data_IF_290165863975
#
_entry.id   IF_290165863975
#
_cell.length_a   1.000
_cell.length_b   1.000
_cell.length_c   1.000
_cell.angle_alpha   90.00
_cell.angle_beta   90.00
_cell.angle_gamma   90.00
#
_symmetry.space_group_name_H-M   'P 1'
#
loop_
_entity.id
_entity.type
_entity.pdbx_description
1 polymer ?
#
# COMPACT_ATOMS: atom_id res chain seq x y z
N UNK A 1 -15.15 -14.13 -9.30
CA UNK A 1 -16.36 -13.52 -8.99
C UNK A 1 -16.38 -12.00 -9.18
N UNK A 2 -17.83 -11.60 -9.49
CA UNK A 2 -17.24 -10.20 -9.69
C UNK A 2 -18.12 -9.63 -8.42
N UNK A 3 -16.86 -8.31 -8.12
CA UNK A 3 -17.17 -7.53 -7.34
C UNK A 3 -18.69 -6.93 -6.95
N UNK A 4 -19.33 -7.27 -5.39
CA UNK A 4 -20.66 -6.87 -5.71
C UNK A 4 -20.99 -5.14 -5.99
N UNK A 5 -19.52 -4.53 -5.71
CA UNK A 5 -20.12 -3.27 -6.02
C UNK A 5 -19.44 -2.62 -7.50
N UNK A 6 -19.03 -3.55 -8.54
CA UNK A 6 -19.00 -3.19 -9.90
C UNK A 6 -17.57 -3.59 -9.77
N UNK A 7 -17.29 -3.09 -11.11
CA UNK A 7 -15.51 -3.26 -11.69
C UNK A 7 -14.62 -2.25 -11.19
N UNK A 8 -13.58 -2.83 -10.10
CA UNK A 8 -12.41 -1.70 -9.73
C UNK A 8 -10.85 -1.78 -10.90
N UNK A 9 -10.57 -0.45 -10.81
CA UNK A 9 -9.46 -0.65 -11.36
C UNK A 9 -8.20 -0.95 -10.94
N UNK A 10 -7.61 -2.18 -11.97
CA UNK A 10 -6.19 -2.13 -11.67
C UNK A 10 -5.16 -1.41 -10.86
N UNK A 11 -4.37 -1.75 -10.30
CA UNK A 11 -2.98 -1.40 -9.69
C UNK A 11 -1.66 -2.15 -9.78
N UNK A 12 -0.86 -1.55 -10.84
CA UNK A 12 -0.72 -0.33 -11.17
C UNK A 12 -2.03 0.29 -12.42
N UNK A 13 -1.87 1.43 -12.06
CA UNK A 13 -3.18 2.23 -13.08
C UNK A 13 -2.15 2.06 -14.25
N UNK A 14 -3.42 1.79 -15.30
CA UNK A 14 -3.08 1.72 -16.74
C UNK A 14 -3.98 1.88 -17.83
N UNK A 15 -3.53 2.24 -19.23
CA UNK A 15 -4.32 2.05 -20.08
C UNK A 15 -5.15 0.88 -20.50
N UNK A 16 -5.82 -0.02 -21.18
CA UNK A 16 -5.69 -0.73 -21.41
C UNK A 16 -5.90 -1.04 -23.36
N UNK A 17 -5.72 -2.55 -23.63
CA UNK A 17 -5.76 -2.54 -24.63
C UNK A 17 -7.52 -1.81 -26.09
N UNK A 18 -8.11 -1.51 -24.98
CA UNK A 18 -9.08 -1.21 -25.47
C UNK A 18 -9.19 0.53 -25.39
N UNK A 19 -8.69 0.95 -25.03
CA UNK A 19 -8.17 2.21 -24.88
C UNK A 19 -9.24 2.80 -23.20
N UNK A 20 -9.41 1.87 -22.27
CA UNK A 20 -10.20 2.31 -21.19
C UNK A 20 -8.95 1.98 -19.86
N UNK A 21 -9.48 2.76 -18.79
CA UNK A 21 -8.82 2.32 -18.13
C UNK A 21 -8.92 0.86 -17.87
N UNK A 22 -7.78 0.06 -17.22
CA UNK A 22 -7.23 -0.95 -17.58
C UNK A 22 -8.32 -1.36 -15.79
N UNK A 23 -9.24 -2.67 -15.55
CA UNK A 23 -10.18 -3.01 -14.67
C UNK A 23 -9.45 -4.15 -13.96
N UNK A 24 -10.00 -4.83 -13.00
CA UNK A 24 -9.39 -5.93 -12.17
C UNK A 24 -10.85 -6.99 -12.17
N UNK A 25 -10.46 -8.06 -12.59
CA UNK A 25 -11.76 -9.22 -12.80
C UNK A 25 -12.74 -9.99 -11.91
N UNK A 26 -11.47 -9.85 -10.91
CA UNK A 26 -12.15 -10.51 -9.06
C UNK A 26 -12.09 -9.96 -8.11
N UNK A 27 -12.40 -9.91 -7.05
CA UNK A 27 -12.28 -9.24 -5.80
C UNK A 27 -10.98 -9.65 -5.13
N UNK A 28 -10.53 -10.57 -5.36
CA UNK A 28 -9.04 -10.98 -4.97
C UNK A 28 -8.47 -10.30 -5.07
N UNK A 29 -8.13 -10.10 -6.56
CA UNK A 29 -7.36 -9.17 -7.02
C UNK A 29 -7.41 -7.65 -7.26
N UNK A 30 -8.38 -7.09 -6.64
CA UNK A 30 -8.86 -5.77 -6.35
C UNK A 30 -8.22 -5.57 -4.94
N UNK A 31 -8.66 -6.65 -3.65
CA UNK A 31 -8.33 -6.51 -2.31
C UNK A 31 -6.90 -6.58 -2.44
N UNK A 32 -6.14 -7.23 -3.23
CA UNK A 32 -4.82 -7.36 -3.34
C UNK A 32 -4.33 -5.95 -3.92
N UNK A 33 -4.50 -5.41 -4.65
CA UNK A 33 -4.47 -4.21 -5.33
C UNK A 33 -4.50 -2.93 -4.41
N UNK A 34 -5.25 -3.42 -3.60
CA UNK A 34 -5.73 -1.96 -2.43
C UNK A 34 -5.24 -2.41 -1.43
N UNK A 35 -4.13 -3.82 -0.68
CA UNK A 35 -2.80 -4.01 -0.05
C UNK A 35 -1.41 -3.76 -0.49
N UNK A 36 -1.66 -3.77 -1.65
CA UNK A 36 -0.40 -2.93 -2.43
C UNK A 36 -0.16 -1.30 -2.63
N UNK A 37 -0.94 -0.65 -2.46
CA UNK A 37 -1.62 0.49 -2.57
C UNK A 37 -1.09 1.14 -0.97
N UNK A 38 -1.61 0.59 0.54
CA UNK A 38 -2.00 1.11 1.57
C UNK A 38 -0.65 0.32 1.81
N UNK A 39 -0.05 -0.89 1.47
CA UNK A 39 1.55 -1.10 2.18
C UNK A 39 2.89 -0.07 1.44
N UNK A 40 2.81 0.73 0.08
CA UNK A 40 3.37 1.09 -0.54
C UNK A 40 3.59 2.76 -0.44
N UNK A 41 2.13 2.87 0.58
CA UNK A 41 2.26 4.54 0.30
C UNK A 41 2.76 5.01 2.42
N UNK A 42 3.44 5.97 2.51
CA UNK A 42 3.91 6.27 3.65
C UNK A 42 2.52 7.11 3.85
N UNK A 43 2.48 7.53 5.15
CA UNK A 43 1.57 8.38 6.08
C UNK A 43 2.30 9.71 6.17
N UNK A 44 1.23 10.95 4.98
CA UNK A 44 1.16 11.92 5.06
C UNK A 44 1.51 12.28 3.38
N UNK A 45 1.70 11.21 3.00
CA UNK A 45 1.75 11.29 1.02
C UNK A 45 0.43 11.63 0.31
N UNK A 46 -0.73 11.38 0.70
CA UNK A 46 -2.20 11.64 1.05
C UNK A 46 -2.36 13.00 0.96
N UNK A 47 -2.89 13.69 -0.09
CA UNK A 47 -3.08 15.13 0.21
C UNK A 47 -4.43 14.54 0.90
N UNK A 48 -4.96 15.78 2.08
CA UNK A 48 -6.40 15.62 2.63
C UNK A 48 -6.80 13.97 3.47
N UNK A 49 -5.98 13.44 3.66
CA UNK A 49 -5.71 11.91 4.07
C UNK A 49 -4.24 11.57 4.77
N UNK A 50 -3.96 12.12 5.47
CA UNK A 50 -2.67 12.31 6.66
C UNK A 50 -2.14 10.71 6.71
N UNK A 51 -3.25 10.56 7.44
CA UNK A 51 -3.27 8.56 8.11
C UNK A 51 -3.15 7.14 7.42
N UNK A 52 -3.33 7.78 5.71
CA UNK A 52 -3.62 6.63 5.13
C UNK A 52 -2.15 6.14 4.86
N UNK A 53 -1.37 4.54 4.69
CA UNK A 53 -0.27 4.29 4.44
C UNK A 53 -0.30 3.85 5.86
N UNK A 54 1.28 2.47 5.62
CA UNK A 54 1.93 2.54 6.33
C UNK A 54 3.31 2.32 6.81
N UNK A 55 3.84 2.40 5.59
CA UNK A 55 5.47 1.91 4.96
C UNK A 55 5.81 0.72 5.21
N UNK A 56 6.14 0.45 3.50
CA UNK A 56 7.27 -0.77 4.21
C UNK A 56 8.88 -0.47 5.10
N UNK A 57 8.82 1.35 5.34
CA UNK A 57 9.98 1.44 6.21
C UNK A 57 9.86 1.63 7.40
N UNK A 58 8.38 1.89 8.04
CA UNK A 58 7.77 1.95 9.15
C UNK A 58 7.68 0.15 10.15
N UNK A 59 7.86 -0.08 9.33
CA UNK A 59 7.84 -1.61 9.64
C UNK A 59 9.49 -2.25 10.31
N UNK A 60 9.84 -2.10 8.73
CA UNK A 60 11.50 -2.40 8.60
C UNK A 60 12.51 -1.52 9.57
N UNK A 61 11.97 0.17 10.17
CA UNK A 61 12.77 0.71 10.73
C UNK A 61 12.40 0.76 12.27
N UNK A 62 11.38 -0.53 12.63
CA UNK A 62 11.19 -0.40 14.07
C UNK A 62 11.78 -1.24 14.52
N UNK A 63 12.77 -0.95 14.81
CA UNK A 63 14.38 -1.75 15.04
C UNK A 63 13.22 -2.40 16.83
N UNK A 64 13.73 -4.05 17.13
CA UNK A 64 12.60 -4.59 18.46
C UNK A 64 13.73 -3.77 19.91
N UNK A 65 12.79 -3.06 20.67
CA UNK A 65 13.59 -2.61 21.80
C UNK A 65 14.63 -3.25 22.15
N UNK A 66 14.82 -4.55 22.02
CA UNK A 66 16.09 -5.34 22.26
C UNK A 66 17.46 -4.87 21.83
N UNK A 67 16.94 -4.12 20.70
CA UNK A 67 18.17 -3.81 19.45
C UNK A 67 18.76 -2.02 20.08
N UNK A 68 17.64 -1.06 20.15
CA UNK A 68 18.38 0.01 20.77
C UNK A 68 18.88 0.29 22.40
N UNK A 69 18.58 -0.71 23.45
CA UNK A 69 19.48 -1.17 24.64
C UNK A 69 21.07 -1.61 24.36
N UNK A 70 21.16 -2.23 22.99
CA UNK A 70 22.63 -2.64 22.64
C UNK A 70 23.08 -1.35 21.98
N UNK A 71 23.06 -0.85 22.01
CA UNK A 71 23.50 0.61 21.20
C UNK A 71 24.64 1.42 22.43
N UNK A 72 25.71 1.52 22.12
CA UNK A 72 26.90 2.06 22.56
C UNK A 72 26.53 3.37 22.68
N UNK A 73 26.82 3.67 24.48
CA UNK A 73 26.29 5.12 24.70
C UNK A 73 27.77 5.63 23.81
N UNK A 74 27.29 7.41 22.98
CA UNK A 74 28.02 7.95 22.93
C UNK A 74 29.04 8.44 23.90
N UNK A 75 30.12 8.97 23.92
CA UNK A 75 31.12 9.69 24.50
C UNK A 75 30.85 11.07 25.68
#
# INVERSE_FOLDING_TARGET
>A
MIPPDGRHLSFPFRIAADGRTAQVDTLEQHVRDELIQLILTNPGERLFLPELGRGCGGWCLRMPERLRQQRPKPP
#
